data_IF_601834721704
#
_entry.id   IF_601834721704
#
_cell.length_a   1.000
_cell.length_b   1.000
_cell.length_c   1.000
_cell.angle_alpha   90.00
_cell.angle_beta   90.00
_cell.angle_gamma   90.00
#
_symmetry.space_group_name_H-M   'P 1'
#
loop_
_entity.id
_entity.type
_entity.pdbx_description
1 polymer ?
#
# COMPACT_ATOMS: atom_id res chain seq x y z
N UNK A 1 13.98 13.91 1.96
CA UNK A 1 15.55 13.69 1.45
C UNK A 1 16.03 13.57 -0.38
N UNK A 2 16.76 13.70 -0.71
CA UNK A 2 16.90 12.98 -2.34
C UNK A 2 17.82 11.94 -2.81
N UNK A 3 17.43 11.34 -3.40
CA UNK A 3 18.24 10.01 -4.14
C UNK A 3 18.81 10.66 -4.98
N UNK A 4 19.80 10.63 -5.41
CA UNK A 4 20.48 11.23 -6.42
C UNK A 4 20.52 10.56 -7.32
N UNK A 5 21.18 10.53 -8.96
CA UNK A 5 21.15 10.11 -10.17
C UNK A 5 22.19 8.80 -9.82
N UNK A 6 21.61 7.97 -10.22
CA UNK A 6 22.73 6.71 -10.27
C UNK A 6 23.94 6.37 -10.39
N UNK A 7 24.33 6.94 -11.25
CA UNK A 7 25.98 6.94 -11.33
C UNK A 7 26.66 8.16 -10.14
N UNK A 8 26.06 8.30 -9.45
CA UNK A 8 26.71 9.30 -8.36
C UNK A 8 26.32 8.30 -6.85
N UNK A 9 25.66 7.03 -6.78
CA UNK A 9 25.77 6.35 -5.70
C UNK A 9 26.84 5.66 -6.28
N UNK A 10 27.38 5.20 -5.00
CA UNK A 10 28.42 4.12 -4.94
C UNK A 10 27.74 2.49 -5.08
N UNK A 11 28.80 2.12 -5.96
CA UNK A 11 27.68 0.40 -6.37
C UNK A 11 27.62 0.05 -5.78
N UNK A 12 28.15 -0.69 -4.36
CA UNK A 12 28.08 -1.29 -3.30
C UNK A 12 26.70 -0.67 -2.05
N UNK A 13 26.33 0.39 -2.85
CA UNK A 13 25.24 0.51 -1.72
C UNK A 13 23.86 1.13 -2.72
N UNK A 14 23.90 1.16 -4.37
CA UNK A 14 23.16 1.15 -5.15
C UNK A 14 21.53 0.41 -5.18
N UNK A 15 20.23 1.09 -4.72
CA UNK A 15 19.56 0.13 -4.22
C UNK A 15 19.12 -0.76 -5.78
N UNK A 16 19.85 -0.17 -6.96
CA UNK A 16 19.35 -1.17 -8.16
C UNK A 16 17.51 -1.11 -8.43
N UNK A 17 17.21 0.16 -8.64
CA UNK A 17 16.09 0.25 -9.10
C UNK A 17 15.46 0.96 -10.03
N UNK A 18 14.28 0.75 -10.09
CA UNK A 18 13.64 0.70 -12.00
C UNK A 18 14.40 1.97 -12.78
N UNK A 19 14.68 1.89 -13.89
CA UNK A 19 14.84 3.63 -14.60
C UNK A 19 13.72 4.71 -14.50
N UNK A 20 14.05 5.73 -14.37
CA UNK A 20 13.21 7.08 -14.01
C UNK A 20 13.15 6.79 -12.27
N UNK A 21 13.61 5.98 -11.35
CA UNK A 21 13.22 6.20 -10.04
C UNK A 21 14.27 6.41 -9.61
N UNK A 22 15.51 7.03 -10.19
CA UNK A 22 16.42 8.17 -9.54
C UNK A 22 16.33 9.42 -9.76
N UNK A 23 17.42 10.31 -8.97
CA UNK A 23 17.12 11.82 -9.20
C UNK A 23 16.01 12.52 -8.85
N UNK A 24 15.20 12.31 -7.60
CA UNK A 24 14.01 11.89 -7.38
C UNK A 24 13.95 12.65 -5.52
N UNK A 25 13.46 13.49 -5.29
CA UNK A 25 12.84 13.89 -3.43
C UNK A 25 11.99 12.63 -3.02
N UNK A 26 13.04 12.18 -1.79
CA UNK A 26 12.01 11.11 -1.06
C UNK A 26 11.77 11.57 0.03
N UNK A 27 10.57 10.72 0.77
CA UNK A 27 9.95 10.60 1.93
C UNK A 27 10.87 9.40 2.82
N UNK A 28 11.57 9.51 3.70
CA UNK A 28 11.31 8.16 4.82
C UNK A 28 10.27 8.08 5.63
N UNK A 29 10.13 6.78 5.18
CA UNK A 29 9.00 6.54 6.69
C UNK A 29 9.17 5.46 7.42
N UNK A 30 10.53 4.68 7.18
CA UNK A 30 11.20 3.82 8.62
C UNK A 30 11.20 5.02 9.42
N UNK A 31 11.00 4.97 10.64
CA UNK A 31 11.68 5.24 12.21
C UNK A 31 13.06 5.27 12.22
N UNK A 32 13.73 4.32 11.95
CA UNK A 32 15.32 4.25 12.15
C UNK A 32 15.72 3.16 10.81
N UNK A 33 16.75 3.29 10.96
CA UNK A 33 17.64 2.25 9.83
C UNK A 33 17.09 0.73 9.96
N UNK A 34 17.27 0.03 9.23
CA UNK A 34 17.63 -1.31 9.61
C UNK A 34 19.14 -1.52 10.19
N UNK A 35 19.43 -2.63 10.63
CA UNK A 35 20.74 -3.04 11.40
C UNK A 35 21.73 -2.88 10.03
N UNK A 36 21.33 -3.49 8.83
CA UNK A 36 22.25 -2.89 7.80
C UNK A 36 22.67 -1.59 7.35
N UNK A 37 21.29 -0.76 7.93
CA UNK A 37 21.62 0.67 7.29
C UNK A 37 20.62 1.01 6.32
N UNK A 38 19.43 0.09 5.66
CA UNK A 38 18.62 0.34 5.00
C UNK A 38 17.51 1.10 5.60
N UNK A 39 16.90 1.79 4.88
CA UNK A 39 15.39 2.59 4.88
C UNK A 39 14.15 2.74 3.94
N UNK A 40 13.10 2.55 4.63
CA UNK A 40 12.23 2.54 3.91
C UNK A 40 12.00 4.06 3.45
N UNK A 41 11.52 4.07 1.85
CA UNK A 41 11.32 5.33 1.17
C UNK A 41 9.87 5.10 0.12
N UNK A 42 9.16 6.43 0.16
CA UNK A 42 8.31 6.81 -0.77
C UNK A 42 9.34 7.83 -1.87
N UNK A 43 8.73 7.89 -3.07
CA UNK A 43 9.49 8.36 -4.22
C UNK A 43 7.85 9.92 -4.34
N UNK A 44 9.16 11.04 -4.61
CA UNK A 44 8.00 12.40 -4.40
C UNK A 44 8.17 12.67 -6.08
N UNK A 45 7.04 12.59 -6.68
CA UNK A 45 6.96 13.37 -7.79
C UNK A 45 6.39 15.09 -8.01
N UNK A 46 6.88 15.64 -8.99
CA UNK A 46 6.38 17.03 -9.14
C UNK A 46 5.26 16.91 -10.38
N UNK A 47 5.33 15.60 -11.19
CA UNK A 47 4.84 15.67 -12.72
C UNK A 47 5.62 17.06 -13.50
N UNK A 48 6.26 17.14 -13.64
CA UNK A 48 6.28 18.67 -14.29
C UNK A 48 5.67 19.75 -13.66
N UNK A 49 5.59 19.96 -12.33
CA UNK A 49 4.90 21.15 -11.97
C UNK A 49 3.17 21.00 -12.71
N UNK A 50 2.59 20.15 -13.36
CA UNK A 50 1.60 19.62 -13.43
C UNK A 50 0.96 19.30 -12.73
N UNK A 51 -0.56 19.90 -12.51
CA UNK A 51 -1.88 19.11 -11.55
C UNK A 51 -1.84 17.83 -11.84
N UNK A 52 -2.13 16.72 -10.56
CA UNK A 52 -2.64 15.34 -11.26
C UNK A 52 -3.96 14.93 -12.13
N UNK A 53 -4.56 15.71 -12.32
CA UNK A 53 -5.41 15.59 -13.03
C UNK A 53 -5.10 16.07 -14.76
N UNK A 54 -4.35 17.18 -14.83
CA UNK A 54 -3.18 17.16 -16.20
C UNK A 54 -2.75 16.09 -16.64
N UNK A 55 -1.37 15.71 -15.62
CA UNK A 55 -0.49 14.53 -15.78
C UNK A 55 -0.96 13.10 -16.29
N UNK A 56 -2.19 12.87 -15.63
CA UNK A 56 -2.74 11.67 -15.97
C UNK A 56 -3.97 11.32 -16.62
N UNK A 57 -4.26 12.51 -17.26
CA UNK A 57 -5.66 11.81 -18.01
C UNK A 57 -5.74 10.64 -18.99
N UNK A 58 -6.47 9.60 -19.35
CA UNK A 58 -7.89 9.89 -18.22
C UNK A 58 -8.19 9.16 -17.29
N UNK A 59 -6.80 8.08 -17.20
CA UNK A 59 -6.59 7.42 -15.82
C UNK A 59 -6.88 7.86 -14.50
N UNK A 60 -8.06 8.51 -13.58
CA UNK A 60 -8.14 8.72 -12.99
C UNK A 60 -7.73 7.57 -11.35
N UNK A 61 -7.83 6.45 -11.86
CA UNK A 61 -8.00 5.16 -10.62
C UNK A 61 -5.72 5.41 -10.44
N UNK A 62 -5.40 5.92 -11.44
CA UNK A 62 -3.93 6.17 -11.05
C UNK A 62 -3.50 7.24 -10.20
N UNK A 63 -4.47 8.04 -10.56
CA UNK A 63 -4.45 9.54 -9.29
C UNK A 63 -4.33 8.90 -7.95
N UNK A 64 -5.38 8.35 -7.90
CA UNK A 64 -5.24 7.37 -6.11
C UNK A 64 -4.04 6.65 -5.12
N UNK A 65 -3.26 6.77 -6.44
CA UNK A 65 -1.66 6.17 -6.40
C UNK A 65 -0.70 7.27 -5.58
N UNK A 66 -1.38 8.66 -5.55
CA UNK A 66 -0.39 9.87 -5.44
C UNK A 66 -0.86 10.40 -4.16
N UNK A 67 -0.29 10.89 -3.03
CA UNK A 67 -0.91 11.73 -2.49
C UNK A 67 -0.13 13.47 -2.50
N UNK A 68 -1.06 14.35 -2.30
CA UNK A 68 -0.79 15.58 -2.89
C UNK A 68 -0.11 16.14 -1.26
N UNK A 69 1.10 17.10 -1.59
CA UNK A 69 2.05 17.41 -0.81
C UNK A 69 1.26 19.11 -1.21
N UNK A 70 0.74 19.87 -0.15
CA UNK A 70 0.64 21.29 -0.02
C UNK A 70 2.11 22.48 -0.52
N UNK A 71 1.83 22.69 -1.78
CA UNK A 71 0.35 23.24 -2.11
C UNK A 71 -0.66 22.68 -3.58
N UNK A 72 -0.09 21.43 -3.59
CA UNK A 72 -0.32 20.68 -4.70
C UNK A 72 -1.97 20.55 -4.42
N UNK A 73 -3.21 19.89 -4.96
CA UNK A 73 -4.13 19.59 -4.61
C UNK A 73 -4.45 18.41 -5.60
N UNK A 74 -5.12 17.54 -4.95
CA UNK A 74 -6.03 16.25 -5.47
C UNK A 74 -7.39 16.02 -5.44
N UNK A 75 -7.99 16.02 -6.72
CA UNK A 75 -9.04 16.36 -7.01
C UNK A 75 -10.40 15.58 -6.58
N UNK A 76 -9.83 14.20 -6.30
CA UNK A 76 -10.78 12.96 -5.55
C UNK A 76 -10.50 12.55 -4.47
N UNK A 77 -9.19 13.56 -3.78
CA UNK A 77 -8.78 13.14 -2.40
C UNK A 77 -8.10 14.40 -1.72
N UNK A 78 -9.19 15.24 -1.74
CA UNK A 78 -8.84 16.86 -0.84
C UNK A 78 -8.34 16.64 0.78
N UNK A 79 -8.67 15.96 1.37
CA UNK A 79 -8.76 16.06 2.77
C UNK A 79 -7.55 15.19 2.81
N UNK A 80 -6.87 14.32 2.16
CA UNK A 80 -5.67 13.83 1.87
C UNK A 80 -4.11 14.49 2.16
N UNK A 81 -4.27 15.91 1.97
CA UNK A 81 -2.99 17.41 1.72
C UNK A 81 -2.24 16.73 2.87
N UNK A 82 -0.60 16.66 2.63
CA UNK A 82 -0.02 16.54 3.23
C UNK A 82 0.96 17.88 3.29
N UNK A 83 1.02 18.18 4.75
CA UNK A 83 1.58 19.07 5.16
C UNK A 83 2.86 19.51 5.84
N UNK A 84 3.94 20.61 5.81
CA UNK A 84 5.03 20.52 6.19
C UNK A 84 4.54 21.35 7.86
N UNK A 85 4.95 21.30 8.88
CA UNK A 85 5.14 22.30 10.02
C UNK A 85 5.18 23.85 9.49
N UNK A 86 4.68 24.73 10.25
CA UNK A 86 4.00 26.25 9.87
C UNK A 86 5.86 26.98 9.63
N UNK A 87 6.83 26.67 10.07
CA UNK A 87 8.57 26.85 10.34
C UNK A 87 8.91 26.71 8.76
N UNK A 88 8.72 25.52 8.25
CA UNK A 88 9.11 25.05 6.89
C UNK A 88 8.48 25.33 5.82
N UNK A 89 9.84 25.61 5.28
CA UNK A 89 9.40 26.19 3.46
C UNK A 89 9.09 25.20 2.81
N UNK A 90 7.51 25.33 2.05
CA UNK A 90 6.86 24.10 1.07
C UNK A 90 7.62 23.91 0.00
N UNK A 91 8.05 23.28 -0.57
CA UNK A 91 8.69 22.59 -1.41
C UNK A 91 8.10 23.65 -3.01
N UNK A 92 9.38 23.63 -3.51
CA UNK A 92 8.93 25.00 -4.79
C UNK A 92 8.01 24.73 -5.85
N UNK A 93 7.81 22.98 -6.05
CA UNK A 93 6.46 22.62 -7.48
C UNK A 93 5.59 21.74 -6.40
N UNK A 94 4.51 22.13 -7.29
CA UNK A 94 3.17 21.11 -7.03
C UNK A 94 3.83 19.41 -6.99
N UNK A 95 4.10 18.81 -5.52
CA UNK A 95 4.63 17.84 -5.93
C UNK A 95 3.56 17.11 -4.85
N UNK A 96 3.63 15.26 -5.31
CA UNK A 96 2.85 14.20 -4.71
C UNK A 96 3.84 13.20 -4.28
N UNK A 97 3.56 12.61 -2.90
CA UNK A 97 4.35 11.51 -2.97
C UNK A 97 3.67 9.73 -3.69
N UNK A 98 3.99 9.20 -4.31
CA UNK A 98 3.72 8.05 -4.90
C UNK A 98 3.97 6.90 -3.75
N UNK A 99 2.44 6.61 -3.61
CA UNK A 99 2.22 5.30 -2.59
C UNK A 99 2.13 4.14 -2.92
N UNK A 100 2.28 3.96 -4.45
CA UNK A 100 2.43 2.36 -5.63
C UNK A 100 3.46 1.78 -4.66
N UNK A 101 4.43 2.22 -4.44
CA UNK A 101 5.55 1.34 -3.80
C UNK A 101 6.31 1.96 -2.94
N UNK A 102 6.65 0.99 -2.03
CA UNK A 102 8.13 2.09 -1.29
C UNK A 102 9.23 1.34 -1.37
N UNK A 103 10.24 1.83 -1.67
CA UNK A 103 11.52 1.34 -1.49
C UNK A 103 12.65 1.27 -0.39
N UNK A 104 13.38 0.08 -0.82
CA UNK A 104 14.49 0.17 0.60
C UNK A 104 15.78 0.62 -0.05
N UNK A 105 16.44 1.84 0.72
CA UNK A 105 17.36 2.28 0.31
C UNK A 105 18.14 2.73 1.34
N UNK A 106 19.44 2.36 1.43
CA UNK A 106 20.67 2.66 2.39
C UNK A 106 20.50 4.18 2.27
N UNK A 107 20.82 4.51 4.12
CA UNK A 107 20.21 5.91 4.29
C UNK A 107 21.77 7.01 3.71
N UNK A 108 22.54 6.08 4.10
CA UNK A 108 24.20 6.94 3.14
C UNK A 108 24.23 7.04 1.48
N UNK A 109 23.39 6.02 0.77
CA UNK A 109 22.92 6.55 -0.65
C UNK A 109 22.08 8.20 -0.91
N UNK A 110 21.16 8.83 0.12
CA UNK A 110 20.07 9.85 0.37
C UNK A 110 21.31 11.05 0.50
N UNK A 111 20.55 12.04 0.07
CA UNK A 111 21.89 13.25 -0.19
C UNK A 111 20.60 14.25 0.72
N UNK A 112 20.96 15.16 1.21
CA UNK A 112 19.99 16.54 1.79
C UNK A 112 19.15 16.83 0.56
N UNK A 113 17.96 17.14 1.19
CA UNK A 113 16.62 17.78 -0.24
C UNK A 113 17.60 18.84 -1.08
N UNK A 114 17.87 20.00 0.19
CA UNK A 114 18.09 21.39 -0.07
C UNK A 114 19.52 21.67 0.37
N UNK A 115 20.78 21.88 -1.26
CA UNK A 115 22.17 22.21 -0.66
C UNK A 115 22.32 23.67 0.35
N UNK A 116 21.72 24.29 0.61
CA UNK A 116 21.80 25.44 1.21
C UNK A 116 21.83 25.69 2.52
N UNK A 117 22.20 24.50 3.06
CA UNK A 117 22.41 24.24 4.44
C UNK A 117 21.14 24.47 5.74
N UNK A 118 19.93 24.30 5.30
CA UNK A 118 18.57 24.52 5.89
C UNK A 118 18.31 22.43 6.48
N UNK A 119 18.00 22.72 7.54
CA UNK A 119 17.16 21.39 7.74
C UNK A 119 15.98 20.91 6.48
N UNK A 120 16.41 19.72 6.04
CA UNK A 120 15.53 19.27 5.30
C UNK A 120 14.42 19.19 5.79
N UNK A 121 13.20 19.39 4.84
CA UNK A 121 11.99 19.85 5.21
C UNK A 121 11.01 17.95 6.33
N UNK A 122 10.86 18.37 6.66
CA UNK A 122 10.18 17.29 7.77
C UNK A 122 8.82 17.19 7.56
N UNK A 123 7.70 16.29 7.31
CA UNK A 123 6.03 16.49 7.30
C UNK A 123 5.76 16.45 8.71
N UNK A 124 4.54 17.36 9.21
CA UNK A 124 3.92 17.14 10.09
C UNK A 124 3.86 15.93 10.47
N UNK A 125 3.46 15.95 11.62
CA UNK A 125 3.00 14.81 12.07
C UNK A 125 1.78 13.82 11.96
N UNK A 126 1.14 14.38 11.75
CA UNK A 126 -0.73 14.96 11.47
C UNK A 126 -0.43 13.75 9.93
N UNK A 127 0.31 14.75 9.63
CA UNK A 127 0.62 14.69 7.82
C UNK A 127 1.11 12.66 6.97
N UNK A 128 2.37 12.60 7.93
CA UNK A 128 3.13 11.34 8.21
C UNK A 128 2.15 10.46 8.54
N UNK A 129 1.45 10.43 9.53
CA UNK A 129 0.37 9.42 9.97
C UNK A 129 -0.66 9.43 9.18
N UNK A 130 -0.76 10.19 8.73
CA UNK A 130 -2.66 9.89 7.10
C UNK A 130 -1.69 9.46 6.10
N UNK A 131 -0.46 9.95 5.93
CA UNK A 131 0.27 8.76 4.89
C UNK A 131 0.83 7.24 4.87
N UNK A 132 0.73 6.96 6.58
CA UNK A 132 0.92 5.65 6.93
C UNK A 132 -0.06 5.27 6.26
N UNK A 133 -1.47 5.52 7.12
CA UNK A 133 -2.46 4.99 6.82
C UNK A 133 -2.92 4.89 5.63
N UNK A 134 -2.95 6.09 4.57
CA UNK A 134 -3.42 5.92 3.03
C UNK A 134 -2.47 5.21 2.16
N UNK A 135 -1.29 4.77 2.51
CA UNK A 135 -0.40 4.21 1.84
C UNK A 135 -0.52 2.28 2.74
N UNK A 136 -0.99 2.16 3.34
CA UNK A 136 -1.29 1.18 4.28
C UNK A 136 0.19 0.83 4.98
N UNK A 137 0.94 1.54 5.14
CA UNK A 137 2.70 1.54 5.22
C UNK A 137 2.57 0.89 6.46
N UNK A 138 3.82 0.06 6.70
CA UNK A 138 4.07 -1.06 8.11
C UNK A 138 5.54 -0.70 7.99
N UNK A 139 6.01 -0.03 9.18
CA UNK A 139 7.48 0.23 9.51
C UNK A 139 7.64 -1.64 10.26
N UNK A 140 8.50 -1.96 9.33
CA UNK A 140 9.39 -3.63 9.23
C UNK A 140 10.51 -3.38 10.47
N UNK A 141 11.03 -2.03 10.49
CA UNK A 141 12.49 -1.83 10.89
C UNK A 141 12.47 -1.33 12.47
N UNK A 142 10.87 -0.62 12.30
CA UNK A 142 10.24 -0.47 14.19
C UNK A 142 10.39 -1.45 14.69
N UNK A 143 11.14 -2.20 16.01
CA UNK A 143 10.61 -3.58 16.81
C UNK A 143 9.79 -3.37 17.60
N UNK A 144 8.73 -2.36 17.72
CA UNK A 144 7.44 -2.41 18.53
C UNK A 144 6.29 -3.13 17.20
N UNK A 145 6.47 -3.02 15.95
CA UNK A 145 5.74 -3.16 14.80
C UNK A 145 6.01 -4.60 15.14
N UNK A 146 7.53 -5.61 14.68
CA UNK A 146 7.37 -6.80 14.73
C UNK A 146 6.60 -7.65 15.86
N UNK A 147 6.81 -7.05 17.06
CA UNK A 147 5.93 -7.43 18.22
C UNK A 147 4.67 -7.78 18.13
N UNK A 148 4.34 -6.61 18.06
CA UNK A 148 2.46 -6.29 17.32
C UNK A 148 2.57 -7.21 16.31
N UNK A 149 3.20 -8.01 15.30
CA UNK A 149 2.85 -8.65 14.45
C UNK A 149 2.39 -10.15 15.18
N UNK A 150 3.42 -10.15 15.80
CA UNK A 150 3.84 -11.83 16.20
C UNK A 150 3.06 -12.11 17.03
N UNK A 151 2.41 -11.44 17.95
CA UNK A 151 1.20 -11.34 18.93
C UNK A 151 0.26 -11.40 18.14
N UNK A 152 -0.21 -10.49 17.12
CA UNK A 152 -1.67 -10.81 16.06
C UNK A 152 -1.53 -12.41 15.64
N UNK A 153 0.10 -12.89 15.30
CA UNK A 153 0.11 -14.46 14.52
C UNK A 153 -0.10 -15.43 15.46
N UNK A 154 -0.24 -15.04 17.12
CA UNK A 154 0.47 -16.32 18.07
C UNK A 154 -1.38 -16.41 18.42
N UNK A 155 -1.81 -15.46 18.05
CA UNK A 155 -3.64 -15.76 18.31
C UNK A 155 -4.31 -17.45 17.40
N UNK A 156 -3.86 -17.83 16.70
CA UNK A 156 -3.98 -18.90 16.03
C UNK A 156 -4.38 -20.19 17.27
N UNK A 157 -4.11 -19.76 18.46
CA UNK A 157 -5.71 -20.42 19.90
C UNK A 157 -7.04 -19.97 19.29
N UNK A 158 -7.15 -19.85 18.22
CA UNK A 158 -8.84 -19.50 18.22
C UNK A 158 -9.27 -20.83 17.51
N UNK A 159 -8.60 -21.88 17.32
CA UNK A 159 -9.61 -23.43 16.94
C UNK A 159 -10.12 -24.29 18.51
N UNK A 160 -9.92 -23.56 19.79
CA UNK A 160 -10.72 -23.62 21.32
C UNK A 160 -12.22 -23.55 20.89
N UNK A 161 -12.34 -22.50 20.01
CA UNK A 161 -14.21 -22.10 20.33
C UNK A 161 -14.47 -22.62 18.58
N UNK A 162 -14.24 -23.28 17.31
CA UNK A 162 -14.79 -23.97 16.98
C UNK A 162 -15.42 -25.43 17.58
N UNK A 163 -14.18 -25.58 18.44
CA UNK A 163 -15.34 -27.15 18.94
C UNK A 163 -16.49 -27.27 19.90
N UNK A 164 -16.15 -25.68 20.83
CA UNK A 164 -17.55 -25.36 21.32
C UNK A 164 -18.78 -25.17 20.23
N UNK A 165 -18.68 -24.82 19.42
CA UNK A 165 -20.15 -24.61 18.34
C UNK A 165 -20.37 -26.05 17.63
N UNK A 166 -19.43 -27.02 17.46
CA UNK A 166 -19.71 -28.26 17.10
C UNK A 166 -20.15 -29.02 17.59
N UNK A 167 -20.07 -28.98 19.32
CA UNK A 167 -20.63 -29.45 19.91
C UNK A 167 -22.20 -29.13 20.44
N UNK A 168 -22.66 -28.02 19.99
CA UNK A 168 -23.74 -27.47 19.73
C UNK A 168 -24.67 -27.79 18.95
N UNK A 169 -24.20 -28.07 17.91
CA UNK A 169 -24.95 -28.52 15.93
C UNK A 169 -25.07 -29.97 16.23
N UNK A 170 -24.23 -30.95 17.12
CA UNK A 170 -24.49 -32.67 17.04
C UNK A 170 -25.76 -33.30 17.75
N UNK A 171 -26.63 -32.00 17.83
CA UNK A 171 -27.91 -32.99 18.80
C UNK A 171 -29.37 -32.58 17.81
N UNK A 172 -29.29 -32.11 16.21
CA UNK A 172 -30.25 -32.15 15.78
C UNK A 172 -30.49 -32.42 14.82
N UNK A 173 -31.46 -33.47 14.33
CA UNK A 173 -31.32 -33.87 12.93
C UNK A 173 -31.02 -35.49 12.37
N UNK A 174 -30.81 -36.36 11.10
CA UNK A 174 -31.91 -36.87 11.21
C UNK A 174 -32.89 -36.56 9.99
N UNK A 175 -32.28 -36.44 8.82
CA UNK A 175 -32.96 -37.62 7.48
C UNK A 175 -32.58 -37.86 6.65
N UNK A 176 -32.24 -38.23 5.69
CA UNK A 176 -31.81 -38.71 4.17
C UNK A 176 -33.21 -38.53 3.62
N UNK A 177 -33.11 -39.26 2.26
CA UNK A 177 -31.94 -39.55 1.12
C UNK A 177 -32.69 -38.89 0.13
N UNK A 178 -30.97 -39.21 -0.89
CA UNK A 178 -31.11 -39.80 -2.05
C UNK A 178 -30.79 -38.88 -3.52
N UNK A 179 -30.07 -40.22 -4.21
CA UNK A 179 -29.34 -39.88 -5.08
C UNK A 179 -29.49 -39.09 -6.46
N UNK A 180 -28.64 -38.58 -7.11
CA UNK A 180 -28.06 -38.68 -9.10
C UNK A 180 -27.28 -37.11 -9.13
N UNK A 181 -26.35 -37.16 -9.62
CA UNK A 181 -25.81 -37.92 -11.00
C UNK A 181 -24.64 -38.25 -11.29
N UNK A 182 -23.44 -38.52 -11.77
CA UNK A 182 -22.23 -38.35 -12.76
C UNK A 182 -22.25 -37.21 -14.00
N UNK A 183 -22.03 -36.92 -13.89
CA UNK A 183 -21.39 -35.79 -15.66
C UNK A 183 -19.71 -35.94 -15.65
N UNK A 184 -19.24 -36.70 -15.93
CA UNK A 184 -18.20 -36.96 -17.53
C UNK A 184 -17.63 -35.40 -17.59
N UNK A 185 -15.58 -36.07 -17.78
CA UNK A 185 -15.26 -35.40 -18.00
C UNK A 185 -14.94 -34.88 -19.23
N UNK A 186 -14.54 -33.14 -19.24
CA UNK A 186 -14.47 -32.82 -20.95
C UNK A 186 -13.01 -32.11 -20.75
N UNK A 187 -12.13 -32.85 -21.33
CA UNK A 187 -10.53 -32.12 -21.70
C UNK A 187 -11.02 -31.47 -22.67
N UNK A 188 -10.85 -29.98 -22.57
CA UNK A 188 -10.26 -28.93 -23.45
C UNK A 188 -9.35 -28.62 -23.78
N UNK A 189 -8.93 -28.59 -25.13
CA UNK A 189 -7.54 -28.29 -25.65
C UNK A 189 -7.20 -27.01 -25.30
N UNK A 190 -5.85 -26.87 -24.96
CA UNK A 190 -4.41 -25.63 -24.75
C UNK A 190 -4.57 -25.27 -25.89
N UNK A 191 -5.21 -23.57 -25.94
CA UNK A 191 -4.45 -22.91 -27.47
C UNK A 191 -3.90 -21.75 -26.94
N UNK A 192 -2.55 -21.17 -26.89
CA UNK A 192 -2.09 -19.99 -26.55
C UNK A 192 -2.60 -19.17 -26.84
N UNK A 193 -2.65 -17.80 -25.52
CA UNK A 193 -2.92 -16.61 -25.61
C UNK A 193 -2.31 -15.98 -24.57
N UNK A 194 -1.19 -15.23 -24.81
CA UNK A 194 -0.31 -14.64 -24.17
C UNK A 194 -1.89 -13.18 -23.92
N UNK A 195 -1.93 -13.25 -22.03
CA UNK A 195 -3.02 -12.31 -21.64
C UNK A 195 -2.45 -12.34 -20.07
N UNK A 196 -1.95 -11.02 -20.00
CA UNK A 196 -1.35 -10.92 -18.42
C UNK A 196 -2.53 -11.32 -17.53
N UNK A 197 -2.68 -12.59 -16.64
CA UNK A 197 -3.50 -13.14 -15.86
C UNK A 197 -2.86 -12.01 -14.51
N UNK A 198 -3.23 -11.36 -14.13
CA UNK A 198 -3.70 -11.20 -12.74
C UNK A 198 -4.38 -12.22 -11.69
N UNK A 199 -3.45 -13.30 -11.52
CA UNK A 199 -3.94 -14.32 -10.19
C UNK A 199 -4.42 -14.09 -9.20
N UNK A 200 -5.92 -13.62 -9.54
CA UNK A 200 -6.79 -13.81 -8.16
C UNK A 200 -6.87 -14.64 -7.64
N UNK A 201 -6.39 -14.95 -6.44
CA UNK A 201 -6.23 -16.28 -5.74
C UNK A 201 -7.78 -16.79 -5.51
N UNK A 202 -8.30 -17.50 -5.63
CA UNK A 202 -9.66 -18.08 -5.02
C UNK A 202 -10.17 -17.40 -3.37
N UNK A 203 -9.39 -16.91 -2.42
CA UNK A 203 -9.43 -16.85 -1.41
C UNK A 203 -9.92 -15.42 -1.88
N UNK A 204 -9.17 -14.64 -2.70
CA UNK A 204 -9.64 -13.12 -2.81
C UNK A 204 -10.75 -12.90 -3.22
N UNK A 205 -11.27 -13.75 -4.57
CA UNK A 205 -12.67 -13.74 -4.99
C UNK A 205 -13.61 -14.24 -4.06
N UNK A 206 -13.77 -14.76 -3.01
CA UNK A 206 -14.40 -15.07 -2.12
C UNK A 206 -14.78 -14.31 -1.11
N UNK A 207 -13.70 -13.62 -1.14
CA UNK A 207 -13.98 -12.71 -0.06
C UNK A 207 -14.12 -11.21 -1.07
N UNK A 208 -14.19 -10.77 -2.30
CA UNK A 208 -15.02 -10.05 -2.80
C UNK A 208 -16.52 -10.07 -3.02
N UNK A 209 -17.21 -11.84 -3.13
CA UNK A 209 -18.54 -12.20 -3.41
C UNK A 209 -19.11 -12.26 -1.77
N UNK A 210 -18.34 -12.13 -0.58
CA UNK A 210 -18.35 -11.65 0.57
C UNK A 210 -19.21 -10.31 0.89
N UNK A 211 -17.65 -9.45 0.58
CA UNK A 211 -18.57 -7.83 0.47
C UNK A 211 -19.19 -7.33 -0.12
N UNK A 212 -19.73 -8.22 -1.51
CA UNK A 212 -21.02 -7.62 -2.03
C UNK A 212 -22.38 -8.32 -1.55
N UNK A 213 -21.90 -9.16 -0.84
CA UNK A 213 -23.40 -9.95 0.13
C UNK A 213 -23.35 -8.92 0.91
N UNK A 214 -22.74 -8.85 1.52
CA UNK A 214 -22.74 -7.59 2.97
C UNK A 214 -22.95 -6.12 2.49
N UNK A 215 -22.59 -5.93 1.51
CA UNK A 215 -23.29 -4.61 1.11
C UNK A 215 -24.85 -4.36 0.68
N UNK A 216 -25.07 -5.21 -0.34
CA UNK A 216 -26.28 -5.80 -0.68
C UNK A 216 -27.45 -6.23 1.07
N UNK A 217 -26.74 -6.82 1.46
CA UNK A 217 -27.64 -6.98 3.22
C UNK A 217 -27.97 -5.38 3.57
N UNK A 218 -26.92 -4.96 3.56
CA UNK A 218 -27.19 -3.21 4.62
C UNK A 218 -27.82 -2.28 3.53
N UNK A 219 -27.47 -2.31 2.17
CA UNK A 219 -28.31 -1.72 1.36
C UNK A 219 -30.08 -1.78 1.49
N UNK A 220 -30.44 -3.31 1.94
CA UNK A 220 -32.04 -3.58 1.50
C UNK A 220 -32.28 -3.26 2.98
N UNK A 221 -30.72 -3.21 4.09
CA UNK A 221 -31.76 -2.98 5.79
C UNK A 221 -32.09 -1.32 6.01
N UNK A 222 -31.43 -0.56 4.71
CA UNK A 222 -31.51 0.75 5.18
C UNK A 222 -32.54 0.95 4.13
N UNK A 223 -33.14 0.54 3.27
CA UNK A 223 -34.33 0.80 2.47
C UNK A 223 -35.93 0.22 3.27
N UNK A 224 -35.98 -0.63 4.31
CA UNK A 224 -36.70 -0.68 4.89
C UNK A 224 -36.71 -0.10 6.43
#
# INVERSE_FOLDING_TARGET
>A
MWLPPQHQIPAGIDPNLQEGAYNHPVVIMSRIPSSEGPVQIFLITSMGSRGIAQAHRPDWAHWLKYVPIKPAQHPAMPDTQLCFPDNCLPLAKNSYVNIRQWHSVHLEALRPYRLSGGEPPILAGASLKSLKEVAAFVDLYDPNTSKRLKEVSSFDDLHDQTERVEKMKASESRDGPGPLAEMEDLEVDLWETEQSDVYISLASLMLLVLLAAVFLHLYIKSKA
#
